data_IF_518867627600
#
_entry.id   IF_518867627600
#
_cell.length_a   1.000
_cell.length_b   1.000
_cell.length_c   1.000
_cell.angle_alpha   90.00
_cell.angle_beta   90.00
_cell.angle_gamma   90.00
#
_symmetry.space_group_name_H-M   'P 1'
#
loop_
_entity.id
_entity.type
_entity.pdbx_description
1 polymer ?
#
# COMPACT_ATOMS: atom_id res chain seq x y z
N UNK A 1 -1.99 33.58 25.69
CA UNK A 1 -1.56 32.70 25.81
C UNK A 1 -1.78 31.48 24.10
N UNK A 2 -1.46 32.07 23.04
CA UNK A 2 -2.10 31.20 22.08
C UNK A 2 -1.08 30.07 21.35
N UNK A 3 -2.21 28.90 21.02
CA UNK A 3 -1.56 27.63 20.73
C UNK A 3 -1.25 27.49 19.18
N UNK A 4 -0.28 27.42 19.12
CA UNK A 4 0.42 26.87 18.03
C UNK A 4 -0.08 25.46 17.45
N UNK A 5 -1.07 26.03 16.51
CA UNK A 5 -2.17 25.21 15.67
C UNK A 5 -1.12 24.51 14.49
N UNK A 6 0.09 24.41 14.68
CA UNK A 6 1.07 24.39 13.54
C UNK A 6 1.86 22.87 13.26
N UNK A 7 1.67 21.91 14.34
CA UNK A 7 2.57 20.66 14.22
C UNK A 7 1.61 19.47 14.49
N UNK A 8 -0.17 19.75 14.23
CA UNK A 8 -0.65 18.61 13.97
C UNK A 8 -0.84 17.91 12.64
N UNK A 9 -0.65 18.54 11.56
CA UNK A 9 -0.98 17.89 10.28
C UNK A 9 0.42 16.92 9.97
N UNK A 10 1.07 16.99 10.37
CA UNK A 10 2.97 16.09 9.72
C UNK A 10 2.54 14.98 10.55
N UNK A 11 2.31 15.21 12.13
CA UNK A 11 2.03 14.16 12.69
C UNK A 11 1.03 13.23 12.34
N UNK A 12 -0.48 13.69 12.23
CA UNK A 12 -1.22 12.93 11.34
C UNK A 12 -0.87 11.89 9.57
N UNK A 13 -0.04 12.42 8.98
CA UNK A 13 0.18 12.04 8.14
C UNK A 13 1.25 10.82 8.12
N UNK A 14 2.12 11.06 9.09
CA UNK A 14 3.19 9.62 9.72
C UNK A 14 2.59 8.80 10.40
N UNK A 15 1.26 9.20 10.77
CA UNK A 15 0.74 8.09 11.67
C UNK A 15 -0.70 7.08 10.47
N UNK A 16 -0.93 8.07 9.46
CA UNK A 16 -1.63 7.67 8.32
C UNK A 16 -0.94 6.58 7.76
N UNK A 17 0.45 6.70 7.65
CA UNK A 17 1.21 6.20 6.52
C UNK A 17 1.64 4.77 7.42
N UNK A 18 1.94 5.38 8.69
CA UNK A 18 2.60 3.73 9.59
C UNK A 18 1.34 2.91 9.76
N UNK A 19 -0.21 3.22 9.16
CA UNK A 19 -1.50 2.46 9.63
C UNK A 19 -1.21 1.89 8.29
N UNK A 20 -1.38 2.20 6.95
CA UNK A 20 -1.19 1.82 5.99
C UNK A 20 -0.10 0.68 5.64
N UNK A 21 1.17 0.83 5.91
CA UNK A 21 1.95 -0.02 5.77
C UNK A 21 2.00 -1.16 7.06
N UNK A 22 1.62 -0.85 7.93
CA UNK A 22 1.61 -1.95 9.37
C UNK A 22 0.21 -2.99 9.17
N UNK A 23 -0.77 -1.94 9.01
CA UNK A 23 -2.31 -2.54 9.19
C UNK A 23 -2.68 -3.11 8.00
N UNK A 24 -3.00 -1.89 6.71
CA UNK A 24 -3.57 -2.33 5.99
C UNK A 24 -2.73 -3.37 4.80
N UNK A 25 -1.47 -3.42 5.00
CA UNK A 25 -0.35 -4.28 4.21
C UNK A 25 -0.18 -3.68 2.49
N UNK A 26 -0.04 -2.40 2.89
CA UNK A 26 0.33 -1.48 1.77
C UNK A 26 1.02 -2.15 1.11
N UNK A 27 2.44 -2.57 1.20
CA UNK A 27 3.71 -3.48 0.86
C UNK A 27 3.27 -4.66 0.94
N UNK A 28 2.37 -5.58 1.21
CA UNK A 28 1.93 -7.12 0.82
C UNK A 28 1.87 -7.31 -0.73
N UNK A 29 1.27 -6.72 -1.60
CA UNK A 29 0.96 -7.22 -3.04
C UNK A 29 2.46 -7.22 -3.63
N UNK A 30 2.36 -7.81 -4.52
CA UNK A 30 4.03 -7.95 -5.19
C UNK A 30 2.77 -7.49 -6.72
N UNK A 31 2.61 -6.24 -6.59
CA UNK A 31 2.08 -5.91 -8.06
C UNK A 31 3.16 -6.46 -9.37
N UNK A 32 2.85 -6.10 -10.62
CA UNK A 32 3.49 -6.26 -11.79
C UNK A 32 2.87 -5.18 -12.79
N UNK A 33 1.83 -5.24 -12.80
CA UNK A 33 0.99 -3.50 -13.76
C UNK A 33 0.99 -2.54 -12.94
N UNK A 34 1.47 -1.32 -13.85
CA UNK A 34 1.12 -0.28 -13.03
C UNK A 34 -0.22 0.04 -12.59
N UNK A 35 -1.29 -0.27 -13.40
CA UNK A 35 -2.24 -0.12 -13.67
C UNK A 35 -3.16 -0.55 -12.22
N UNK A 36 -2.50 -2.02 -11.83
CA UNK A 36 -2.88 -2.95 -10.56
C UNK A 36 -2.14 -2.04 -8.95
N UNK A 37 -1.26 -1.30 -9.52
CA UNK A 37 -0.84 -0.32 -8.36
C UNK A 37 -1.72 1.09 -7.57
N UNK A 38 -2.10 1.23 -9.13
CA UNK A 38 -3.06 2.50 -8.97
C UNK A 38 -4.37 2.11 -7.97
N UNK A 39 -4.94 0.82 -8.77
CA UNK A 39 -5.82 0.11 -8.11
C UNK A 39 -5.55 -0.04 -6.63
N UNK A 40 -4.64 -0.69 -5.98
CA UNK A 40 -4.46 -0.67 -4.64
C UNK A 40 -4.16 0.57 -4.15
N UNK A 41 -3.57 1.39 -4.56
CA UNK A 41 -3.54 2.76 -3.96
C UNK A 41 -5.50 3.30 -3.37
N UNK A 42 -6.07 3.03 -4.21
CA UNK A 42 -7.89 3.20 -4.40
C UNK A 42 -7.97 2.41 -3.27
N UNK A 43 -8.03 1.18 -3.08
CA UNK A 43 -8.56 0.31 -2.22
C UNK A 43 -7.82 0.62 -1.28
N UNK A 44 -6.70 1.08 -0.75
CA UNK A 44 -5.85 1.45 0.83
C UNK A 44 -6.62 2.58 1.56
N UNK A 45 -7.00 3.59 0.25
CA UNK A 45 -7.73 4.93 0.15
C UNK A 45 -9.44 4.64 0.93
N UNK A 46 -9.89 3.96 0.09
CA UNK A 46 -10.84 3.66 0.00
C UNK A 46 -11.62 2.53 1.82
N UNK A 47 -10.34 1.63 2.11
CA UNK A 47 -10.61 0.95 3.62
C UNK A 47 -10.14 2.18 4.40
N UNK A 48 -9.05 3.09 4.26
CA UNK A 48 -9.19 3.88 5.22
C UNK A 48 -10.05 4.95 5.43
N UNK A 49 -11.07 5.09 4.28
CA UNK A 49 -12.22 5.81 4.76
C UNK A 49 -13.38 5.29 5.49
N UNK A 50 -13.51 3.99 4.62
CA UNK A 50 -14.31 2.81 5.77
C UNK A 50 -14.43 2.76 7.25
N UNK A 51 -12.81 2.68 7.44
CA UNK A 51 -12.65 2.44 8.98
C UNK A 51 -12.70 3.95 10.14
N UNK A 52 -12.61 5.07 8.79
CA UNK A 52 -13.39 6.37 9.62
C UNK A 52 -15.05 6.97 10.21
N UNK A 53 -15.54 6.37 8.62
CA UNK A 53 -16.94 6.59 8.71
C UNK A 53 -17.88 5.17 9.39
N UNK A 54 -16.75 4.04 10.08
CA UNK A 54 -17.19 2.91 10.73
C UNK A 54 -17.18 3.62 12.53
N UNK A 55 -16.15 4.22 12.69
CA UNK A 55 -15.55 4.76 13.86
C UNK A 55 -17.21 4.31 14.91
N UNK A 56 -17.79 5.54 14.40
CA UNK A 56 -19.15 5.76 15.91
C UNK A 56 -19.80 4.48 15.84
N UNK A 57 -19.69 3.38 14.77
CA UNK A 57 -20.04 2.03 15.23
C UNK A 57 -19.55 0.91 15.73
N UNK A 58 -17.69 1.31 15.48
CA UNK A 58 -17.36 0.73 16.63
C UNK A 58 -17.19 0.10 17.95
N UNK A 59 -17.48 -1.14 18.56
CA UNK A 59 -16.75 -1.51 19.66
C UNK A 59 -14.86 -1.38 19.45
N UNK A 60 -14.89 -0.44 21.18
CA UNK A 60 -13.45 -0.79 21.35
C UNK A 60 -12.98 -2.28 22.09
N UNK A 61 -12.17 -3.22 21.10
CA UNK A 61 -11.25 -4.17 21.34
C UNK A 61 -10.22 -3.84 22.43
N UNK A 62 -10.14 -2.93 22.95
CA UNK A 62 -8.41 -2.89 23.51
C UNK A 62 -8.27 -3.87 24.53
N UNK A 63 -6.88 -3.87 23.84
CA UNK A 63 -5.79 -4.60 24.44
C UNK A 63 -5.93 -4.20 26.10
N UNK A 64 -5.58 -5.22 27.49
CA UNK A 64 -5.94 -4.99 28.77
C UNK A 64 -4.69 -4.10 28.66
N UNK A 65 -3.88 -3.29 28.40
CA UNK A 65 -2.92 -2.20 28.98
C UNK A 65 -3.42 -0.87 28.05
N UNK A 66 -4.01 -1.29 26.76
CA UNK A 66 -4.00 0.12 25.78
C UNK A 66 -5.02 0.92 27.19
N UNK A 67 -4.85 2.37 26.71
CA UNK A 67 -6.12 3.18 27.25
C UNK A 67 -7.46 3.29 27.05
N UNK A 68 -8.48 3.68 27.69
CA UNK A 68 -9.86 3.50 27.17
C UNK A 68 -9.77 4.76 26.58
N UNK A 69 -10.44 4.72 25.29
CA UNK A 69 -10.87 5.92 24.38
C UNK A 69 -12.00 5.91 24.07
N UNK A 70 -12.77 7.26 24.15
CA UNK A 70 -14.21 7.50 23.60
C UNK A 70 -14.37 7.31 22.37
N UNK A 71 -15.54 6.86 21.68
CA UNK A 71 -15.72 6.01 20.39
C UNK A 71 -15.32 7.12 19.79
N UNK A 72 -16.04 8.05 19.74
CA UNK A 72 -15.45 9.52 18.73
C UNK A 72 -13.73 10.02 18.75
N UNK A 73 -12.94 9.09 19.44
CA UNK A 73 -11.56 9.33 19.49
C UNK A 73 -10.72 7.82 18.92
N UNK A 74 -11.49 7.24 18.85
CA UNK A 74 -11.07 5.39 18.38
C UNK A 74 -9.97 5.76 17.26
N UNK A 75 -8.63 5.23 17.51
CA UNK A 75 -7.79 5.26 16.10
C UNK A 75 -8.31 4.67 14.95
N UNK A 76 -8.48 4.25 13.83
CA UNK A 76 -8.24 3.86 12.89
C UNK A 76 -7.97 2.05 12.79
N UNK A 77 -7.11 2.26 13.26
CA UNK A 77 -5.89 0.93 13.79
C UNK A 77 -7.24 0.45 14.91
N UNK A 78 -7.94 0.90 15.84
CA UNK A 78 -8.57 -0.12 16.99
C UNK A 78 -9.73 -0.25 16.39
N UNK A 79 -10.77 0.90 15.37
CA UNK A 79 -11.40 0.36 14.66
C UNK A 79 -11.60 -0.70 13.99
N UNK A 80 -10.26 -1.09 13.05
CA UNK A 80 -10.23 -2.16 12.24
C UNK A 80 -9.86 -3.49 13.16
N UNK A 81 -9.67 -3.58 14.14
CA UNK A 81 -10.14 -4.10 15.70
C UNK A 81 -10.88 -5.11 15.90
N UNK A 82 -12.15 -3.62 15.79
CA UNK A 82 -13.51 -4.48 15.54
C UNK A 82 -14.33 -4.38 14.75
N UNK A 83 -13.75 -3.83 13.46
CA UNK A 83 -14.56 -3.47 11.77
C UNK A 83 -15.09 -5.30 11.88
N UNK A 84 -13.89 -6.38 11.65
CA UNK A 84 -14.92 -7.78 11.44
C UNK A 84 -15.75 -8.01 12.34
N UNK A 85 -16.54 -7.72 13.63
CA UNK A 85 -17.84 -7.54 14.03
C UNK A 85 -18.49 -7.17 13.55
N UNK A 86 -18.10 -5.75 12.80
CA UNK A 86 -19.42 -4.66 11.93
C UNK A 86 -19.93 -5.10 10.62
N UNK A 87 -18.74 -6.32 9.82
CA UNK A 87 -18.67 -6.66 8.67
C UNK A 87 -20.17 -7.98 9.32
N UNK A 88 -20.50 -8.44 9.84
CA UNK A 88 -21.17 -9.61 9.96
C UNK A 88 -22.69 -8.97 9.82
N UNK A 89 -22.68 -7.42 10.51
CA UNK A 89 -24.41 -7.45 10.59
C UNK A 89 -24.42 -6.14 9.90
N UNK A 90 -23.54 -5.68 9.11
CA UNK A 90 -23.75 -5.07 8.31
C UNK A 90 -23.72 -5.26 6.73
N UNK A 91 -24.84 -4.39 6.06
CA UNK A 91 -25.71 -4.63 4.71
C UNK A 91 -24.51 -5.18 3.82
N UNK A 92 -24.51 -6.33 3.10
CA UNK A 92 -23.59 -6.57 1.84
C UNK A 92 -24.34 -6.01 0.93
N UNK A 93 -23.15 -4.91 -0.16
CA UNK A 93 -23.55 -4.32 -1.12
C UNK A 93 -23.72 -5.34 -2.57
N UNK A 94 -23.11 -6.20 -2.42
CA UNK A 94 -22.40 -7.22 -3.53
C UNK A 94 -23.16 -8.57 -3.20
N UNK A 95 -23.94 -9.22 -4.44
CA UNK A 95 -24.39 -10.33 -3.99
C UNK A 95 -23.13 -11.33 -4.12
N UNK A 96 -23.66 -12.87 -3.93
CA UNK A 96 -23.44 -13.79 -3.19
C UNK A 96 -22.19 -14.02 -4.63
N UNK A 97 -20.50 -14.50 -4.60
CA UNK A 97 -20.00 -15.17 -5.41
C UNK A 97 -20.43 -16.28 -6.15
N UNK A 98 -20.11 -15.75 -7.61
CA UNK A 98 -21.01 -17.01 -8.69
C UNK A 98 -20.03 -18.25 -8.45
N UNK A 99 -20.67 -19.67 -8.40
CA UNK A 99 -20.39 -20.85 -8.13
C UNK A 99 -18.91 -21.49 -8.97
N UNK A 100 -17.42 -21.32 -8.63
CA UNK A 100 -16.53 -21.95 -9.74
C UNK A 100 -16.07 -23.09 -9.33
N UNK A 101 -15.99 -24.44 -10.05
CA UNK A 101 -14.79 -25.35 -9.77
C UNK A 101 -13.18 -24.60 -10.05
N UNK A 102 -12.43 -25.09 -9.25
CA UNK A 102 -10.94 -25.30 -9.38
C UNK A 102 -10.87 -25.91 -10.88
N UNK A 103 -10.29 -25.22 -11.79
CA UNK A 103 -10.05 -25.26 -13.08
C UNK A 103 -9.00 -26.71 -13.16
N UNK A 104 -8.80 -27.24 -13.93
CA UNK A 104 -7.51 -28.97 -14.04
C UNK A 104 -5.98 -28.54 -13.71
N UNK A 105 -6.20 -27.54 -13.41
CA UNK A 105 -4.89 -27.15 -12.70
C UNK A 105 -3.49 -26.90 -14.04
N UNK A 106 -2.53 -27.12 -13.69
CA UNK A 106 -1.58 -26.94 -14.69
C UNK A 106 -1.01 -27.99 -15.32
N UNK A 107 -0.88 -28.25 -16.53
CA UNK A 107 -0.55 -29.93 -16.99
C UNK A 107 1.01 -30.02 -16.16
N UNK A 108 1.05 -31.43 -15.93
CA UNK A 108 3.01 -31.66 -15.73
C UNK A 108 3.63 -31.42 -16.61
N UNK A 109 4.50 -30.88 -16.17
CA UNK A 109 6.09 -30.80 -17.07
C UNK A 109 5.65 -29.76 -18.25
N UNK A 110 4.68 -29.00 -18.27
CA UNK A 110 4.56 -27.25 -18.68
C UNK A 110 5.39 -26.74 -18.37
N UNK A 111 6.23 -26.00 -19.22
CA UNK A 111 7.09 -24.54 -18.72
C UNK A 111 6.33 -23.24 -19.17
N UNK A 112 7.00 -22.27 -18.68
CA UNK A 112 6.12 -20.89 -18.79
C UNK A 112 7.33 -20.57 -20.34
N UNK A 113 6.78 -20.36 -21.38
CA UNK A 113 7.05 -20.04 -22.49
C UNK A 113 7.73 -18.40 -22.71
N UNK A 114 6.58 -17.37 -21.93
CA UNK A 114 6.81 -16.23 -21.91
C UNK A 114 7.02 -15.23 -20.67
N UNK A 115 8.11 -14.37 -20.77
CA UNK A 115 9.01 -14.22 -19.27
C UNK A 115 7.73 -13.08 -18.92
N UNK A 116 7.40 -12.77 -17.80
CA UNK A 116 6.82 -12.05 -17.55
C UNK A 116 7.54 -10.12 -17.91
N UNK A 117 6.36 -9.15 -18.40
CA UNK A 117 6.74 -7.95 -18.51
C UNK A 117 6.86 -7.39 -17.54
N UNK A 118 8.51 -6.90 -17.15
CA UNK A 118 9.07 -5.95 -16.18
C UNK A 118 8.72 -4.27 -16.56
N UNK A 119 8.01 -3.60 -15.77
CA UNK A 119 8.03 -2.30 -16.00
C UNK A 119 9.02 -1.16 -15.13
N UNK A 120 9.65 -0.32 -15.78
CA UNK A 120 10.71 0.32 -15.08
C UNK A 120 10.30 0.46 -13.46
N UNK A 121 11.20 0.46 -12.75
CA UNK A 121 10.57 1.19 -11.46
C UNK A 121 11.80 2.20 -11.31
N UNK A 122 10.44 3.51 -11.46
CA UNK A 122 10.97 4.79 -11.96
C UNK A 122 12.48 5.29 -10.27
N UNK A 123 13.78 4.89 -10.71
CA UNK A 123 14.88 5.57 -10.31
C UNK A 123 15.95 5.88 -11.11
N UNK A 124 15.36 6.29 -12.00
CA UNK A 124 16.35 7.20 -13.45
C UNK A 124 17.32 8.06 -12.51
N UNK A 125 18.37 7.61 -11.61
CA UNK A 125 19.77 8.61 -11.30
C UNK A 125 19.76 9.46 -12.94
N UNK A 126 19.52 10.49 -13.24
CA UNK A 126 20.12 10.99 -14.11
C UNK A 126 21.74 11.21 -13.80
N UNK A 127 22.62 10.13 -14.01
CA UNK A 127 23.67 9.90 -14.51
C UNK A 127 24.00 11.33 -15.55
N UNK A 128 24.53 12.34 -15.01
CA UNK A 128 25.14 13.62 -15.37
C UNK A 128 26.16 12.97 -16.03
N UNK A 129 25.68 13.02 -17.49
CA UNK A 129 26.89 12.33 -19.01
C UNK A 129 28.51 13.10 -18.06
N UNK A 130 28.94 12.30 -17.73
CA UNK A 130 30.58 12.30 -17.30
C UNK A 130 30.97 12.60 -18.66
N UNK A 131 32.06 13.80 -18.99
CA UNK A 131 32.54 14.05 -19.42
C UNK A 131 33.14 13.72 -21.09
N UNK A 132 32.03 14.38 -22.31
CA UNK A 132 32.39 15.15 -23.27
C UNK A 132 33.97 15.42 -23.09
N UNK A 133 34.90 14.74 -22.78
CA UNK A 133 36.11 15.53 -23.33
C UNK A 133 36.69 14.64 -24.69
N UNK A 134 37.51 15.10 -26.06
CA UNK A 134 37.82 13.98 -26.97
C UNK A 134 38.85 12.66 -26.29
N UNK A 135 39.05 11.96 -27.15
CA UNK A 135 39.91 10.94 -26.39
C UNK A 135 41.31 11.54 -27.05
N UNK A 136 42.34 11.38 -26.00
CA UNK A 136 43.77 11.68 -26.18
C UNK A 136 44.53 10.85 -27.22
N UNK A 137 44.81 11.27 -28.74
CA UNK A 137 45.88 10.30 -29.34
C UNK A 137 46.91 10.13 -28.54
N UNK A 138 47.33 8.82 -28.76
CA UNK A 138 48.74 8.54 -28.26
C UNK A 138 49.74 8.59 -29.91
N UNK A 139 50.69 8.96 -29.20
CA UNK A 139 51.76 9.48 -30.62
C UNK A 139 52.40 8.10 -30.94
N UNK A 140 52.26 8.02 -32.42
CA UNK A 140 53.03 6.70 -32.62
C UNK A 140 54.61 7.63 -33.01
N UNK A 141 55.33 6.06 -32.41
CA UNK A 141 56.45 6.19 -32.67
C UNK A 141 56.80 5.93 -33.59
N UNK A 142 58.20 6.73 -34.35
CA UNK A 142 58.76 6.62 -35.92
C UNK A 142 59.58 5.95 -35.47
N UNK A 143 59.89 5.03 -36.29
CA UNK A 143 61.37 4.18 -36.27
C UNK A 143 62.39 5.18 -37.26
#
# INVERSE_FOLDING_TARGET
>A
MGLRAGDDRRFDLEHTFRLFKQALGWTRPKLRDPRAADRWIWIMIAAHTQLRLARPLAIDLRRPWERPSPPDRLTPARVRRGFRNLRSTSALPAAAPKPSRPGPGRPPGSKNHRRATRYDVGKTVKRETSLGGPPRRKPKARG
#
